data_IF_424905680947
#
_entry.id   IF_424905680947
#
_cell.length_a   1.000
_cell.length_b   1.000
_cell.length_c   1.000
_cell.angle_alpha   90.00
_cell.angle_beta   90.00
_cell.angle_gamma   90.00
#
_symmetry.space_group_name_H-M   'P 1'
#
loop_
_entity.id
_entity.type
_entity.pdbx_description
1 polymer ?
#
# COMPACT_ATOMS: atom_id res chain seq x y z
N UNK A 1 2.37 3.37 20.20
CA UNK A 1 1.41 4.21 19.88
C UNK A 1 0.59 3.37 18.90
N UNK A 2 -0.98 3.88 19.48
CA UNK A 2 -1.84 3.15 18.31
C UNK A 2 -2.39 4.32 17.85
N UNK A 3 -1.58 4.39 16.17
CA UNK A 3 -2.70 5.45 15.46
C UNK A 3 -4.05 4.59 15.62
N UNK A 4 -4.75 5.35 16.21
CA UNK A 4 -6.09 5.36 15.79
C UNK A 4 -7.08 5.78 14.82
N UNK A 5 -6.62 5.21 13.39
CA UNK A 5 -7.77 5.41 12.22
C UNK A 5 -9.10 5.69 13.39
N UNK A 6 -9.09 7.60 12.66
CA UNK A 6 -10.71 8.06 13.62
C UNK A 6 -11.64 7.52 13.25
N UNK A 7 -12.67 7.40 13.38
CA UNK A 7 -13.86 7.19 12.39
C UNK A 7 -14.61 6.00 12.50
N UNK A 8 -14.19 4.72 12.73
CA UNK A 8 -14.54 3.43 12.14
C UNK A 8 -15.21 2.91 13.74
N UNK A 9 -16.19 2.37 14.34
CA UNK A 9 -16.53 2.13 15.43
C UNK A 9 -16.11 0.69 15.54
N UNK A 10 -15.64 0.21 16.45
CA UNK A 10 -14.71 -0.90 16.70
C UNK A 10 -15.35 -2.33 16.17
N UNK A 11 -16.54 -2.76 16.33
CA UNK A 11 -17.06 -3.82 14.91
C UNK A 11 -16.77 -3.64 14.23
N UNK A 12 -17.33 -2.40 13.50
CA UNK A 12 -16.98 -2.19 11.75
C UNK A 12 -15.57 -2.19 11.73
N UNK A 13 -14.80 -1.73 12.10
CA UNK A 13 -13.15 -1.90 12.11
C UNK A 13 -12.58 -3.58 12.36
N UNK A 14 -13.55 -4.22 12.93
CA UNK A 14 -12.72 -5.59 13.23
C UNK A 14 -13.35 -6.26 11.72
N UNK A 15 -14.48 -6.15 11.63
CA UNK A 15 -15.10 -6.72 10.09
C UNK A 15 -14.22 -6.29 8.92
N UNK A 16 -13.95 -4.52 8.97
CA UNK A 16 -13.29 -4.41 7.43
C UNK A 16 -11.72 -4.97 7.38
N UNK A 17 -10.82 -5.37 8.53
CA UNK A 17 -9.50 -5.87 8.77
C UNK A 17 -9.66 -7.57 8.46
N UNK A 18 -10.60 -8.08 8.37
CA UNK A 18 -11.17 -9.41 8.20
C UNK A 18 -11.13 -9.36 6.64
N UNK A 19 -11.82 -8.11 6.45
CA UNK A 19 -12.26 -8.25 4.60
C UNK A 19 -10.85 -7.95 4.29
N UNK A 20 -9.75 -7.02 4.41
CA UNK A 20 -8.66 -6.63 3.67
C UNK A 20 -7.59 -8.03 4.09
N UNK A 21 -7.58 -8.38 5.11
CA UNK A 21 -6.97 -9.80 5.51
C UNK A 21 -7.17 -10.96 4.23
N UNK A 22 -8.34 -11.01 3.88
CA UNK A 22 -8.83 -11.91 3.07
C UNK A 22 -7.94 -11.90 1.59
N UNK A 23 -7.47 -10.74 1.09
CA UNK A 23 -6.74 -10.10 -0.42
C UNK A 23 -7.46 -10.28 -1.38
N UNK A 24 -8.43 -10.68 -1.46
CA UNK A 24 -9.45 -10.83 -2.07
C UNK A 24 -10.09 -9.78 -2.93
N UNK A 25 -9.55 -9.06 -4.26
CA UNK A 25 -9.76 -8.23 -4.96
C UNK A 25 -11.93 -7.53 -4.63
N UNK A 26 -12.61 -8.01 -4.61
CA UNK A 26 -13.92 -7.79 -4.03
C UNK A 26 -14.65 -7.38 -2.97
N UNK A 27 -13.45 -7.74 -1.87
CA UNK A 27 -13.17 -7.95 -0.34
C UNK A 27 -12.56 -6.37 -0.21
N UNK A 28 -10.97 -5.73 -0.85
CA UNK A 28 -10.68 -4.66 -0.91
C UNK A 28 -11.75 -3.64 -1.37
N UNK A 29 -11.73 -3.62 -2.89
CA UNK A 29 -13.12 -3.05 -3.41
C UNK A 29 -14.98 -2.30 -2.32
N UNK A 30 -15.03 -3.65 -1.44
CA UNK A 30 -16.09 -3.41 -0.69
C UNK A 30 -15.68 -2.06 0.53
N UNK A 31 -14.40 -2.36 1.03
CA UNK A 31 -13.62 -1.98 1.93
C UNK A 31 -13.57 -0.04 1.56
N UNK A 32 -12.99 0.16 0.34
CA UNK A 32 -12.89 1.05 -0.17
C UNK A 32 -14.23 1.78 -0.11
N UNK A 33 -15.45 1.32 -0.49
CA UNK A 33 -16.41 2.11 -0.68
C UNK A 33 -16.88 2.19 1.10
N UNK A 34 -17.27 1.64 1.73
CA UNK A 34 -17.25 1.57 2.74
C UNK A 34 -16.97 2.56 3.70
N UNK A 35 -15.23 3.06 3.42
CA UNK A 35 -14.38 4.31 3.80
C UNK A 35 -14.83 5.25 2.59
N UNK A 36 -15.34 4.81 1.71
CA UNK A 36 -15.16 6.23 0.87
C UNK A 36 -17.28 6.75 1.49
N UNK A 37 -17.90 5.88 1.86
CA UNK A 37 -19.15 6.65 2.62
C UNK A 37 -19.43 6.65 4.19
N UNK A 38 -17.88 6.42 4.48
CA UNK A 38 -17.21 6.88 5.90
C UNK A 38 -16.90 8.69 5.84
N UNK A 39 -16.73 8.70 4.61
CA UNK A 39 -15.99 10.57 4.44
C UNK A 39 -14.28 10.12 4.39
N UNK A 40 -13.81 9.08 4.71
CA UNK A 40 -12.10 9.12 4.56
C UNK A 40 -11.85 9.91 3.01
N UNK A 41 -10.62 10.28 3.12
CA UNK A 41 -9.38 10.59 2.07
C UNK A 41 -9.17 9.19 1.47
N UNK A 42 -8.64 9.50 0.10
CA UNK A 42 -8.21 8.27 -0.55
C UNK A 42 -6.80 7.62 -0.21
N UNK A 43 -5.80 8.76 0.28
CA UNK A 43 -4.97 8.92 1.28
C UNK A 43 -4.59 7.63 2.45
N UNK A 44 -6.07 7.76 3.23
CA UNK A 44 -6.49 7.50 4.33
C UNK A 44 -6.95 5.45 4.24
N UNK A 45 -7.98 5.38 2.96
CA UNK A 45 -8.34 4.57 2.54
C UNK A 45 -7.09 3.22 2.13
N UNK A 46 -5.82 3.96 1.23
CA UNK A 46 -4.81 3.31 1.10
C UNK A 46 -4.23 3.35 1.74
N UNK A 47 -3.98 3.65 3.19
CA UNK A 47 -2.94 3.62 4.26
C UNK A 47 -3.79 2.38 4.87
N UNK A 48 -4.78 2.13 5.19
CA UNK A 48 -6.00 1.19 6.17
C UNK A 48 -5.46 0.15 5.26
N UNK A 49 -5.80 -0.46 3.93
CA UNK A 49 -5.59 -1.07 3.05
C UNK A 49 -4.22 -1.82 3.36
N UNK A 50 -3.44 -0.59 2.99
CA UNK A 50 -2.05 -1.44 2.15
C UNK A 50 -1.68 -1.75 4.02
N UNK A 51 -2.11 -1.58 5.17
CA UNK A 51 -1.23 -1.87 6.31
C UNK A 51 -2.13 -3.28 6.70
N UNK A 52 -2.97 -3.76 6.33
CA UNK A 52 -4.09 -4.77 7.11
C UNK A 52 -3.74 -6.06 5.73
N UNK A 53 -3.48 -5.70 4.38
CA UNK A 53 -3.13 -6.62 3.41
C UNK A 53 -2.19 -7.20 3.04
N UNK A 54 -2.51 -9.06 3.26
CA UNK A 54 -1.54 -9.83 3.12
C UNK A 54 -0.34 -9.17 2.51
N UNK A 55 0.95 -9.27 2.84
CA UNK A 55 2.38 -8.89 1.84
C UNK A 55 2.59 -10.34 1.31
N UNK A 56 2.91 -10.34 0.16
CA UNK A 56 3.28 -11.49 -0.82
C UNK A 56 4.59 -10.64 -1.76
N UNK A 57 5.90 -10.87 -1.19
CA UNK A 57 7.25 -10.78 -2.23
C UNK A 57 7.17 -11.45 -3.48
N UNK A 58 6.77 -11.14 -4.70
CA UNK A 58 6.84 -11.58 -5.79
C UNK A 58 7.98 -11.12 -6.54
N UNK A 59 8.80 -11.65 -7.08
CA UNK A 59 9.87 -10.65 -7.91
C UNK A 59 9.41 -10.61 -9.50
N UNK A 60 9.37 -9.88 -9.43
CA UNK A 60 8.44 -9.22 -10.85
C UNK A 60 9.80 -8.98 -12.21
N UNK A 61 10.76 -8.58 -12.02
CA UNK A 61 12.02 -8.18 -12.53
C UNK A 61 13.51 -8.42 -11.91
N UNK A 62 14.03 -8.86 -12.86
CA UNK A 62 15.68 -9.09 -11.66
C UNK A 62 16.56 -8.83 -13.10
N UNK A 63 17.69 -8.12 -12.87
CA UNK A 63 18.97 -7.92 -13.73
C UNK A 63 20.09 -7.55 -12.44
N UNK A 64 21.09 -7.36 -13.23
CA UNK A 64 22.55 -7.54 -11.98
C UNK A 64 22.49 -6.76 -10.99
N UNK A 65 22.05 -5.54 -11.77
CA UNK A 65 22.34 -4.22 -10.52
C UNK A 65 20.43 -3.85 -9.86
N UNK A 66 19.69 -4.26 -10.85
CA UNK A 66 18.41 -3.60 -10.34
C UNK A 66 17.31 -5.13 -10.36
N UNK A 67 16.11 -4.58 -9.50
CA UNK A 67 15.04 -5.90 -9.07
C UNK A 67 13.90 -5.21 -8.41
N UNK A 68 12.82 -5.50 -9.23
CA UNK A 68 11.65 -5.09 -8.82
C UNK A 68 10.53 -6.38 -8.08
N UNK A 69 10.16 -6.18 -6.76
CA UNK A 69 9.42 -6.63 -5.91
C UNK A 69 7.72 -5.86 -5.89
N UNK A 70 6.70 -7.22 -6.30
CA UNK A 70 5.34 -6.81 -6.07
C UNK A 70 5.50 -7.15 -4.68
N UNK A 71 5.12 -6.58 -3.66
CA UNK A 71 4.46 -6.94 -2.31
C UNK A 71 3.15 -6.97 -2.08
N UNK A 72 2.29 -6.33 -2.77
CA UNK A 72 0.60 -7.19 -3.02
C UNK A 72 0.13 -5.73 -4.33
N UNK A 73 -0.69 -6.73 -4.11
CA UNK A 73 -2.02 -5.62 -5.63
C UNK A 73 -3.32 -6.42 -5.31
N UNK A 74 -4.24 -5.40 -5.38
CA UNK A 74 -5.68 -5.55 -5.32
C UNK A 74 -6.19 -4.23 -6.39
N UNK A 75 -7.47 -5.41 -7.05
CA UNK A 75 -7.89 -4.44 -7.78
C UNK A 75 -9.24 -3.54 -7.69
N UNK A 76 -9.70 -2.59 -7.35
CA UNK A 76 -10.85 -1.69 -7.35
C UNK A 76 -11.35 -0.58 -8.13
N UNK A 77 -12.86 -0.73 -8.48
CA UNK A 77 -12.99 -0.22 -9.47
C UNK A 77 -12.39 -0.39 -11.17
N UNK A 78 -11.83 -1.57 -11.69
CA UNK A 78 -10.87 -1.91 -12.65
C UNK A 78 -9.58 -1.40 -12.75
N UNK A 79 -9.82 -0.60 -11.42
CA UNK A 79 -7.65 0.13 -11.13
C UNK A 79 -7.15 -0.66 -10.43
N UNK A 80 -6.09 -1.30 -11.12
CA UNK A 80 -5.16 -2.07 -10.41
C UNK A 80 -4.26 -1.16 -9.56
N UNK A 81 -4.02 -1.49 -8.16
CA UNK A 81 -3.32 -0.76 -7.49
C UNK A 81 -2.39 -1.58 -6.96
N UNK A 82 -0.68 -0.86 -6.60
CA UNK A 82 -0.04 -2.08 -6.34
C UNK A 82 1.04 -1.51 -5.48
N UNK A 83 1.52 -1.95 -4.57
CA UNK A 83 2.62 -1.94 -3.81
C UNK A 83 3.74 -2.58 -4.14
N UNK A 84 4.84 -1.73 -4.79
CA UNK A 84 6.43 -2.22 -4.89
C UNK A 84 7.61 -2.11 -4.46
N UNK A 85 8.77 -2.49 -3.89
CA UNK A 85 9.26 -2.35 -3.60
C UNK A 85 10.74 -2.60 -5.06
N UNK A 86 11.45 -1.58 -5.07
CA UNK A 86 12.36 -1.34 -6.37
C UNK A 86 13.81 -1.42 -5.54
N UNK A 87 15.19 -2.28 -5.84
CA UNK A 87 16.42 -2.68 -5.44
C UNK A 87 17.21 -1.88 -6.58
N UNK A 88 17.62 -0.66 -6.17
CA UNK A 88 18.88 -0.41 -6.60
C UNK A 88 20.27 -0.87 -6.46
N UNK A 89 21.35 -0.98 -7.28
CA UNK A 89 22.60 -1.41 -7.46
C UNK A 89 22.48 -2.39 -6.04
N UNK A 90 21.89 -3.63 -6.20
CA UNK A 90 21.49 -4.38 -4.94
C UNK A 90 21.98 -3.85 -3.66
N UNK A 91 22.12 -2.77 -3.06
CA UNK A 91 21.65 -1.47 -1.92
C UNK A 91 21.03 -1.20 -1.24
N UNK A 92 20.28 -0.41 -2.19
CA UNK A 92 19.02 0.68 -1.52
C UNK A 92 17.78 0.21 -2.09
N UNK A 93 16.51 0.07 -1.32
CA UNK A 93 15.34 -0.67 -1.48
C UNK A 93 14.30 1.12 -1.60
N UNK A 94 13.84 1.41 -2.66
CA UNK A 94 12.58 2.46 -2.65
C UNK A 94 11.20 1.43 -3.05
N UNK A 95 10.21 2.37 -2.28
CA UNK A 95 8.73 2.43 -1.81
C UNK A 95 7.94 2.92 -2.98
N UNK A 96 7.00 1.77 -3.82
CA UNK A 96 6.59 2.65 -4.60
C UNK A 96 5.00 2.63 -4.76
N UNK A 97 3.52 2.96 -4.65
CA UNK A 97 2.24 2.98 -5.05
C UNK A 97 2.19 3.33 -5.99
N UNK A 98 1.48 2.16 -7.05
CA UNK A 98 1.28 2.23 -8.65
C UNK A 98 -0.09 2.00 -8.83
N UNK A 99 -1.19 2.98 -9.40
CA UNK A 99 -2.05 3.17 -10.03
C UNK A 99 -1.94 2.15 -11.90
N UNK A 100 -2.82 1.55 -11.93
CA UNK A 100 -2.49 1.32 -13.18
C UNK A 100 -0.82 1.41 -13.88
N UNK A 101 -0.32 2.27 -15.00
CA UNK A 101 0.47 2.64 -15.22
C UNK A 101 1.28 3.94 -14.25
N UNK A 102 0.60 4.69 -13.75
CA UNK A 102 1.12 6.02 -12.89
C UNK A 102 1.87 5.83 -11.23
N UNK A 103 2.78 5.90 -11.05
CA UNK A 103 3.72 5.47 -10.66
C UNK A 103 3.67 6.78 -9.21
N UNK A 104 3.51 6.51 -8.16
CA UNK A 104 4.03 7.63 -7.18
C UNK A 104 5.05 6.88 -5.71
N UNK A 105 6.31 7.26 -5.96
CA UNK A 105 7.60 6.84 -5.03
C UNK A 105 7.43 7.33 -3.90
N UNK A 106 6.89 6.28 -2.71
CA UNK A 106 6.58 6.59 -1.56
C UNK A 106 7.65 7.87 -0.42
N UNK A 107 9.00 7.96 -1.47
CA UNK A 107 10.03 8.70 -0.73
C UNK A 107 10.44 7.61 0.45
N UNK A 108 10.38 6.54 0.95
CA UNK A 108 10.45 5.52 2.05
C UNK A 108 11.91 4.39 1.06
N UNK A 109 12.73 5.04 1.88
CA UNK A 109 14.27 4.15 1.79
C UNK A 109 14.83 3.47 2.51
N UNK A 110 15.74 2.23 2.35
CA UNK A 110 16.04 1.69 3.06
C UNK A 110 17.58 0.72 2.83
N UNK A 111 18.57 0.37 3.37
CA UNK A 111 19.78 0.06 3.34
C UNK A 111 19.88 -1.38 3.05
N UNK A 112 20.53 -2.19 2.61
CA UNK A 112 20.30 -3.27 2.67
C UNK A 112 21.63 -3.41 3.94
N UNK A 113 21.18 -3.77 5.29
CA UNK A 113 22.59 -3.61 5.79
C UNK A 113 22.65 -5.46 6.37
N UNK A 114 23.91 -5.98 5.49
CA UNK A 114 24.25 -7.23 4.88
C UNK A 114 23.55 -8.27 5.09
N UNK A 115 22.42 -8.50 5.50
CA UNK A 115 21.97 -10.08 6.03
C UNK A 115 20.40 -9.79 5.90
N UNK A 116 19.82 -8.86 6.13
CA UNK A 116 18.33 -8.97 6.79
C UNK A 116 17.36 -8.04 6.13
N UNK A 117 16.86 -8.56 4.84
CA UNK A 117 15.57 -7.70 4.51
C UNK A 117 14.72 -7.31 5.75
N UNK A 118 13.76 -6.20 5.30
CA UNK A 118 13.15 -6.05 6.38
C UNK A 118 11.89 -6.64 6.85
N UNK A 119 11.50 -6.36 8.04
CA UNK A 119 10.09 -6.98 8.46
C UNK A 119 9.03 -6.67 7.67
N UNK A 120 7.75 -7.51 7.82
CA UNK A 120 7.05 -7.10 7.30
C UNK A 120 6.45 -6.09 8.26
N UNK A 121 6.51 -5.69 9.64
CA UNK A 121 5.72 -4.53 10.06
C UNK A 121 6.48 -3.26 9.72
N UNK A 122 7.61 -3.34 9.51
CA UNK A 122 8.47 -2.42 8.95
C UNK A 122 8.34 -1.99 7.52
N UNK A 123 8.09 -2.60 6.64
CA UNK A 123 7.64 -3.03 4.91
C UNK A 123 6.33 -1.95 5.22
N UNK A 124 5.12 -2.21 6.10
CA UNK A 124 3.83 -1.60 6.31
C UNK A 124 3.96 -0.81 6.35
N UNK A 125 4.43 -0.33 7.62
CA UNK A 125 5.10 1.30 8.65
C UNK A 125 5.53 2.09 7.45
N UNK A 126 6.50 1.64 6.58
CA UNK A 126 6.89 2.60 5.92
C UNK A 126 5.44 2.88 4.93
N UNK A 127 5.16 1.88 4.18
CA UNK A 127 3.69 2.39 3.45
C UNK A 127 2.92 3.08 3.91
N UNK A 128 2.65 3.07 5.07
CA UNK A 128 1.41 3.87 5.76
C UNK A 128 2.29 5.40 5.72
N UNK A 129 3.57 5.43 6.33
CA UNK A 129 4.08 6.97 6.68
C UNK A 129 4.35 7.40 5.43
N UNK A 130 5.17 6.72 3.82
CA UNK A 130 5.16 7.22 2.08
C UNK A 130 3.85 7.73 2.18
N UNK A 131 1.92 7.18 2.45
CA UNK A 131 1.45 7.04 1.65
C UNK A 131 0.87 8.64 2.31
N UNK A 132 1.08 8.81 3.56
CA UNK A 132 1.02 10.44 4.31
C UNK A 132 1.76 11.36 3.64
N UNK A 133 3.15 10.81 3.51
CA UNK A 133 4.04 11.96 3.02
C UNK A 133 3.85 12.37 1.32
N UNK A 134 2.78 11.60 0.82
CA UNK A 134 2.71 11.88 -0.91
C UNK A 134 1.21 12.29 -0.89
N UNK A 135 0.46 12.38 0.50
CA UNK A 135 -1.04 12.45 0.68
C UNK A 135 -1.75 13.27 -0.41
N UNK A 136 -1.40 14.57 -0.57
CA UNK A 136 -2.03 15.54 -1.62
C UNK A 136 -1.45 14.75 -3.29
N UNK A 137 -1.02 13.84 -3.77
CA UNK A 137 -0.56 13.23 -5.04
C UNK A 137 -1.04 11.85 -4.90
N UNK A 138 -1.86 11.40 -3.94
CA UNK A 138 -1.90 9.74 -3.86
C UNK A 138 -4.14 10.52 -3.93
N UNK A 139 -3.89 11.48 -3.14
CA UNK A 139 -5.42 11.96 -3.46
C UNK A 139 -5.96 12.26 -4.71
N UNK A 140 -5.07 13.43 -5.80
CA UNK A 140 -4.76 13.95 -6.88
C UNK A 140 -5.36 12.50 -8.32
N UNK A 141 -4.32 11.64 -7.63
CA UNK A 141 -4.28 10.91 -8.80
C UNK A 141 -5.52 9.55 -8.51
N UNK A 142 -5.64 9.34 -7.31
CA UNK A 142 -7.15 8.75 -6.96
C UNK A 142 -8.53 9.32 -7.24
N UNK A 143 -8.32 10.90 -7.33
CA UNK A 143 -9.84 11.07 -8.05
C UNK A 143 -9.66 11.01 -9.73
N UNK A 144 -8.14 11.11 -10.56
CA UNK A 144 -8.40 10.65 -11.70
C UNK A 144 -8.84 9.46 -11.91
N UNK A 145 -8.49 8.78 -11.31
CA UNK A 145 -8.46 7.20 -11.79
C UNK A 145 -9.58 6.57 -11.69
N UNK A 146 -10.26 7.12 -10.12
CA UNK A 146 -11.81 6.33 -9.27
C UNK A 146 -12.96 7.34 -9.50
N UNK A 147 -12.87 8.74 -10.26
CA UNK A 147 -14.08 9.52 -11.31
C UNK A 147 -14.69 8.83 -12.25
#
# INVERSE_FOLDING_TARGET
MQQAIPLIPSEDFTQIKRLIASGLSENIALVFQLCLGKKMTYWQILSLIGYWIPIQRMNRYASIEDAENLLWTAEVSQVQIEFIEFEYHNFHYDYYLRLDSREINLRQYYHRKTSEKQSLTQIRTSFVQGVYLQQTKVDALCQEKFL
#
